data_IF_829300212098
#
_entry.id   IF_829300212098
#
_cell.length_a   1.000
_cell.length_b   1.000
_cell.length_c   1.000
_cell.angle_alpha   90.00
_cell.angle_beta   90.00
_cell.angle_gamma   90.00
#
_symmetry.space_group_name_H-M   'P 1'
#
loop_
_entity.id
_entity.type
_entity.pdbx_description
1 polymer ?
#
# COMPACT_ATOMS: atom_id res chain seq x y z
N UNK A 1 -7.24 -21.57 -8.65
CA UNK A 1 -6.20 -21.09 -7.91
C UNK A 1 -5.81 -21.64 -7.11
N UNK A 2 -3.97 -21.99 -6.51
CA UNK A 2 -3.65 -23.37 -5.90
C UNK A 2 -3.15 -22.18 -4.54
N UNK A 3 -3.02 -22.97 -3.23
CA UNK A 3 -2.31 -22.01 -2.01
C UNK A 3 -1.19 -23.06 -1.53
N UNK A 4 -0.32 -22.97 -0.77
CA UNK A 4 0.14 -23.51 -0.39
C UNK A 4 0.63 -23.78 1.16
N UNK A 5 0.42 -24.70 1.94
CA UNK A 5 0.59 -24.84 3.14
C UNK A 5 2.14 -24.79 3.04
N UNK A 6 2.86 -23.96 4.48
CA UNK A 6 3.97 -24.29 4.98
C UNK A 6 4.34 -25.08 6.60
N UNK A 7 4.86 -26.34 6.45
CA UNK A 7 5.01 -26.64 7.57
C UNK A 7 6.33 -26.09 8.53
N UNK A 8 6.20 -26.81 9.70
CA UNK A 8 7.16 -25.88 10.57
C UNK A 8 8.46 -26.61 10.10
N UNK A 9 8.66 -27.42 9.29
CA UNK A 9 9.94 -28.11 8.77
C UNK A 9 10.33 -27.07 7.35
N UNK A 10 9.71 -25.98 6.80
CA UNK A 10 9.43 -25.35 5.56
C UNK A 10 9.26 -25.67 4.78
N UNK A 11 8.64 -26.91 4.85
CA UNK A 11 8.16 -27.37 3.02
C UNK A 11 7.04 -27.16 2.99
N UNK A 12 7.18 -26.57 1.65
CA UNK A 12 5.54 -26.17 0.83
C UNK A 12 4.89 -27.19 0.23
N UNK A 13 3.55 -27.11 0.54
CA UNK A 13 2.92 -28.52 0.01
C UNK A 13 1.47 -27.50 -0.97
N UNK A 14 1.79 -28.12 -1.81
CA UNK A 14 0.55 -27.14 -3.01
C UNK A 14 -0.95 -27.70 -2.59
N UNK A 15 -1.81 -27.45 -2.55
CA UNK A 15 -3.25 -27.82 -2.72
C UNK A 15 -4.22 -26.79 -3.75
N UNK A 16 -4.49 -27.59 -4.59
CA UNK A 16 -5.32 -27.47 -5.77
C UNK A 16 -7.15 -26.70 -5.23
N UNK A 17 -7.31 -25.69 -5.40
CA UNK A 17 -8.52 -25.27 -5.46
C UNK A 17 -8.88 -25.24 -7.09
N UNK A 18 -9.89 -25.88 -7.27
CA UNK A 18 -10.70 -25.66 -8.35
C UNK A 18 -10.85 -24.42 -8.70
N UNK A 19 -10.53 -23.54 -9.55
CA UNK A 19 -10.87 -21.97 -10.11
C UNK A 19 -10.33 -22.40 -11.82
N UNK A 20 -11.14 -21.84 -12.73
CA UNK A 20 -10.56 -21.09 -13.94
C UNK A 20 -8.76 -20.62 -14.21
N UNK A 21 -7.92 -20.99 -14.43
CA UNK A 21 -6.44 -20.48 -14.80
C UNK A 21 -6.92 -18.83 -15.29
N UNK A 22 -6.62 -17.89 -15.56
CA UNK A 22 -6.58 -16.77 -16.14
C UNK A 22 -7.85 -15.58 -15.83
N UNK A 23 -8.98 -16.28 -14.73
CA UNK A 23 -9.76 -14.63 -14.22
C UNK A 23 -8.71 -14.29 -13.28
N UNK A 24 -9.25 -12.91 -13.32
CA UNK A 24 -9.04 -11.56 -12.26
C UNK A 24 -9.74 -12.47 -11.00
N UNK A 25 -8.89 -11.92 -9.71
CA UNK A 25 -9.76 -11.88 -8.38
C UNK A 25 -11.14 -11.12 -8.49
N UNK A 26 -11.11 -10.04 -8.85
CA UNK A 26 -12.36 -9.27 -8.97
C UNK A 26 -13.53 -10.14 -9.21
N UNK A 27 -13.06 -11.04 -10.73
CA UNK A 27 -14.23 -12.10 -11.41
C UNK A 27 -14.71 -12.72 -10.30
N UNK A 28 -13.94 -13.54 -9.55
CA UNK A 28 -13.98 -14.55 -8.41
C UNK A 28 -14.75 -13.59 -7.52
N UNK A 29 -14.43 -12.50 -6.79
CA UNK A 29 -15.09 -11.85 -5.50
C UNK A 29 -16.71 -11.88 -6.52
N UNK A 30 -16.94 -11.53 -7.36
CA UNK A 30 -18.64 -10.79 -8.22
C UNK A 30 -19.09 -12.64 -8.12
N UNK A 31 -18.21 -13.30 -8.54
CA UNK A 31 -18.78 -14.69 -8.91
C UNK A 31 -19.64 -15.23 -7.36
N UNK A 32 -18.87 -15.07 -6.20
CA UNK A 32 -19.42 -15.30 -4.97
C UNK A 32 -19.96 -14.22 -4.02
N UNK A 33 -20.53 -13.48 -5.01
CA UNK A 33 -21.55 -11.94 -3.94
C UNK A 33 -21.12 -11.08 -3.68
N UNK A 34 -19.87 -10.85 -3.72
CA UNK A 34 -19.03 -9.64 -3.14
C UNK A 34 -19.55 -8.55 -4.71
N UNK A 35 -18.82 -7.36 -4.41
CA UNK A 35 -19.08 -6.31 -5.59
C UNK A 35 -17.37 -5.46 -5.77
N UNK A 36 -17.70 -4.71 -6.17
CA UNK A 36 -16.86 -3.69 -6.73
C UNK A 36 -16.72 -2.61 -7.11
N UNK A 37 -16.61 -1.38 -6.29
CA UNK A 37 -16.79 0.18 -6.30
C UNK A 37 -15.42 1.05 -6.50
N UNK A 38 -16.09 2.10 -7.84
CA UNK A 38 -15.04 2.54 -8.17
C UNK A 38 -14.95 4.09 -7.00
N UNK A 39 -13.54 4.39 -6.82
CA UNK A 39 -13.29 5.69 -6.19
C UNK A 39 -13.30 6.81 -6.45
N UNK A 40 -14.15 7.41 -6.37
CA UNK A 40 -14.32 9.23 -7.94
C UNK A 40 -14.29 10.38 -6.84
N UNK A 41 -13.41 11.02 -7.05
CA UNK A 41 -13.42 12.53 -6.77
C UNK A 41 -13.33 13.34 -7.87
N UNK A 42 -14.25 14.61 -7.68
CA UNK A 42 -14.47 15.49 -9.22
C UNK A 42 -13.15 15.75 -9.98
N UNK A 43 -13.31 15.42 -11.36
CA UNK A 43 -11.76 15.88 -11.98
C UNK A 43 -10.78 17.11 -11.92
N UNK A 44 -12.10 18.22 -11.31
CA UNK A 44 -11.75 19.61 -11.58
C UNK A 44 -11.08 19.97 -10.04
N UNK A 45 -10.80 18.33 -9.22
CA UNK A 45 -9.59 18.93 -8.05
C UNK A 45 -8.38 18.09 -8.24
N UNK A 46 -8.54 17.22 -9.50
CA UNK A 46 -7.06 16.56 -9.76
C UNK A 46 -6.59 16.92 -10.90
N UNK A 47 -7.36 17.93 -11.55
CA UNK A 47 -6.67 18.65 -12.89
C UNK A 47 -6.88 17.62 -14.11
N UNK A 48 -7.77 16.08 -14.02
CA UNK A 48 -7.95 14.89 -14.58
C UNK A 48 -6.70 14.22 -14.63
N UNK A 49 -6.04 14.36 -13.97
CA UNK A 49 -4.75 13.31 -13.31
C UNK A 49 -5.21 12.15 -12.40
N UNK A 50 -4.08 10.99 -11.88
CA UNK A 50 -4.91 9.85 -11.55
C UNK A 50 -4.72 9.73 -9.86
N UNK A 51 -5.96 8.92 -9.58
CA UNK A 51 -6.25 8.64 -8.52
C UNK A 51 -5.85 7.19 -7.84
N UNK A 52 -5.12 6.65 -7.02
CA UNK A 52 -4.18 5.77 -6.96
C UNK A 52 -3.83 4.69 -5.53
N UNK A 53 -3.95 3.89 -5.61
CA UNK A 53 -3.15 3.21 -4.11
C UNK A 53 -3.97 3.76 -3.20
N UNK A 54 -5.48 3.09 -2.87
CA UNK A 54 -6.31 3.47 -1.91
C UNK A 54 -5.61 2.86 -1.04
N UNK A 55 -5.81 3.05 0.09
CA UNK A 55 -5.80 2.75 1.69
C UNK A 55 -6.82 2.59 2.71
N UNK A 56 -7.94 1.98 3.61
CA UNK A 56 -9.36 1.82 4.21
C UNK A 56 -9.21 1.35 5.38
N UNK A 57 -9.63 1.88 5.99
CA UNK A 57 -9.89 2.13 7.31
C UNK A 57 -11.29 2.16 8.19
N UNK A 58 -12.33 1.33 8.66
CA UNK A 58 -12.92 1.56 9.56
C UNK A 58 -12.45 2.63 10.75
N UNK A 59 -13.07 3.79 11.41
CA UNK A 59 -12.43 4.46 12.35
C UNK A 59 -13.90 5.25 12.76
N UNK A 60 -14.12 4.68 13.75
CA UNK A 60 -15.48 5.44 14.78
C UNK A 60 -16.49 5.11 14.43
N UNK A 61 -16.88 4.07 14.00
CA UNK A 61 -18.01 3.52 12.87
C UNK A 61 -18.12 3.71 11.88
N UNK A 62 -17.41 4.35 11.11
CA UNK A 62 -17.12 4.89 10.17
C UNK A 62 -16.35 4.49 8.85
N UNK A 63 -16.49 3.95 7.81
CA UNK A 63 -15.39 4.07 6.59
C UNK A 63 -15.01 4.77 5.96
N UNK A 64 -13.32 5.39 6.22
CA UNK A 64 -12.64 5.64 5.81
C UNK A 64 -11.76 5.57 4.83
N UNK A 65 -11.45 6.07 3.43
CA UNK A 65 -10.02 5.58 2.83
C UNK A 65 -9.06 6.92 2.28
N UNK A 66 -7.86 6.73 2.56
CA UNK A 66 -6.58 7.22 2.34
C UNK A 66 -6.62 7.50 0.73
N UNK A 67 -6.46 7.97 -0.08
CA UNK A 67 -6.08 8.30 -1.80
C UNK A 67 -5.21 9.21 -2.10
N UNK A 68 -4.39 8.63 -2.80
CA UNK A 68 -3.01 9.34 -3.11
C UNK A 68 -3.91 9.55 -4.16
N UNK A 69 -3.53 10.75 -4.88
CA UNK A 69 -3.67 11.54 -6.10
C UNK A 69 -2.44 12.53 -6.15
N UNK A 70 -1.90 12.29 -7.49
CA UNK A 70 -0.77 12.74 -8.09
C UNK A 70 -0.81 13.52 -9.35
N UNK A 71 -0.09 14.60 -9.13
CA UNK A 71 -0.24 15.89 -10.49
C UNK A 71 0.59 15.54 -11.87
N UNK A 72 0.90 13.69 -11.81
CA UNK A 72 1.52 13.54 -13.38
C UNK A 72 0.86 12.64 -13.65
N UNK A 73 1.08 11.22 -14.73
CA UNK A 73 0.33 10.27 -15.02
C UNK A 73 1.23 9.59 -15.85
N UNK A 74 1.39 8.48 -15.94
CA UNK A 74 2.17 7.06 -17.08
C UNK A 74 1.59 6.96 -18.03
N UNK A 75 2.00 7.88 -19.41
CA UNK A 75 1.64 7.16 -20.60
C UNK A 75 2.23 5.88 -21.16
N UNK A 76 1.82 4.82 -21.31
CA UNK A 76 2.53 3.60 -21.66
C UNK A 76 2.43 3.32 -23.36
N UNK A 77 1.44 3.84 -23.72
CA UNK A 77 0.62 3.69 -25.22
C UNK A 77 0.74 4.82 -26.25
N UNK A 78 1.22 5.93 -25.46
CA UNK A 78 0.79 7.16 -26.42
C UNK A 78 2.73 7.22 -27.15
N UNK A 79 2.12 7.61 -28.16
CA UNK A 79 3.89 7.58 -28.80
C UNK A 79 4.40 8.92 -28.87
N UNK A 80 4.01 10.03 -27.82
CA UNK A 80 4.82 10.93 -27.49
C UNK A 80 5.97 10.79 -26.35
N UNK A 81 6.82 10.75 -26.37
CA UNK A 81 7.61 10.43 -25.78
C UNK A 81 8.13 11.57 -24.81
N UNK A 82 7.87 12.20 -23.86
CA UNK A 82 8.32 12.93 -23.35
C UNK A 82 9.59 13.00 -22.25
N UNK A 83 10.56 13.37 -22.67
CA UNK A 83 12.48 13.05 -22.39
C UNK A 83 11.92 13.73 -20.67
N UNK A 84 12.44 13.06 -19.88
CA UNK A 84 12.84 13.49 -18.55
C UNK A 84 14.04 13.21 -18.16
N UNK A 85 14.54 13.98 -17.28
CA UNK A 85 16.11 14.09 -17.24
C UNK A 85 16.63 12.63 -16.30
N UNK A 86 15.75 11.63 -16.15
CA UNK A 86 16.22 10.63 -15.18
C UNK A 86 16.31 9.14 -16.29
N UNK A 87 15.88 9.56 -17.70
CA UNK A 87 15.49 8.56 -18.60
C UNK A 87 14.57 8.63 -18.79
N UNK A 88 13.71 7.13 -20.04
CA UNK A 88 12.78 6.92 -20.62
C UNK A 88 11.46 7.10 -19.99
N UNK A 89 11.21 7.35 -18.39
CA UNK A 89 10.47 7.79 -17.79
C UNK A 89 8.95 8.59 -18.83
N UNK A 90 8.44 8.06 -18.88
CA UNK A 90 7.14 8.97 -19.53
C UNK A 90 5.60 9.40 -18.72
N UNK A 91 6.30 10.81 -17.71
CA UNK A 91 5.81 11.37 -17.51
C UNK A 91 5.32 12.73 -17.77
N UNK A 92 3.57 12.60 -17.80
CA UNK A 92 2.87 13.67 -18.13
C UNK A 92 3.02 14.43 -16.74
N UNK A 93 3.28 15.55 -16.48
CA UNK A 93 3.26 16.84 -15.24
C UNK A 93 2.97 17.73 -16.00
N UNK A 94 2.49 19.41 -15.08
CA UNK A 94 2.29 20.43 -15.39
C UNK A 94 3.55 21.23 -16.09
N UNK A 95 3.22 22.06 -17.02
CA UNK A 95 4.48 22.70 -17.58
C UNK A 95 4.76 23.27 -16.59
N UNK A 96 4.90 24.02 -15.73
CA UNK A 96 5.69 25.23 -14.97
C UNK A 96 5.88 24.21 -13.45
N UNK A 97 5.88 22.82 -13.60
CA UNK A 97 6.37 22.23 -12.28
C UNK A 97 6.83 21.12 -12.71
N UNK A 98 8.07 21.05 -12.28
CA UNK A 98 9.20 19.72 -12.26
C UNK A 98 9.05 18.93 -11.44
N UNK A 99 7.89 18.96 -10.00
CA UNK A 99 7.84 17.71 -9.66
C UNK A 99 6.94 17.00 -9.68
N UNK A 100 7.18 15.95 -8.95
CA UNK A 100 6.17 14.68 -9.22
C UNK A 100 5.49 15.04 -7.84
N UNK A 101 4.34 15.39 -7.71
CA UNK A 101 3.61 15.80 -6.44
C UNK A 101 2.45 14.51 -6.03
N UNK A 102 2.86 14.12 -5.00
CA UNK A 102 1.89 13.01 -4.38
C UNK A 102 0.85 14.08 -3.35
N UNK A 103 -0.17 13.70 -3.61
CA UNK A 103 -1.14 14.45 -2.04
C UNK A 103 -2.27 13.06 -2.00
N UNK A 104 -2.45 13.49 -0.51
CA UNK A 104 -3.01 12.21 0.22
C UNK A 104 -4.59 12.85 0.40
N UNK A 105 -6.05 12.26 0.23
CA UNK A 105 -7.25 12.60 0.26
C UNK A 105 -7.70 11.41 1.24
N UNK A 106 -8.04 12.43 2.62
CA UNK A 106 -8.99 11.56 3.37
C UNK A 106 -10.30 11.13 3.24
N UNK A 107 -11.08 10.54 2.42
CA UNK A 107 -12.69 10.19 1.92
C UNK A 107 -13.58 9.45 2.61
N UNK A 108 -14.20 9.82 3.18
CA UNK A 108 -15.54 9.50 4.15
C UNK A 108 -16.45 8.81 3.11
N UNK A 109 -17.01 7.26 3.25
CA UNK A 109 -16.86 6.50 2.37
C UNK A 109 -18.85 5.98 3.02
N UNK A 110 -19.95 6.27 1.98
CA UNK A 110 -21.47 5.76 2.90
C UNK A 110 -21.52 4.39 2.29
N UNK A 111 -23.01 4.13 3.15
CA UNK A 111 -22.97 2.95 3.35
C UNK A 111 -23.70 2.36 1.41
N UNK A 112 -23.21 3.00 0.40
CA UNK A 112 -23.37 2.44 -0.80
C UNK A 112 -22.24 2.59 -0.96
N UNK A 113 -20.87 2.40 -0.69
CA UNK A 113 -18.92 2.67 -0.97
C UNK A 113 -19.01 4.17 -1.33
N UNK A 114 -19.84 4.81 -1.79
CA UNK A 114 -19.59 6.09 -2.48
C UNK A 114 -19.37 7.20 -1.84
N UNK A 115 -17.71 8.20 -2.42
CA UNK A 115 -17.14 9.30 -1.67
C UNK A 115 -18.61 10.15 -1.09
N UNK A 116 -18.67 9.93 0.43
CA UNK A 116 -19.99 10.96 0.59
C UNK A 116 -19.21 12.42 0.97
N UNK A 117 -17.84 12.35 1.35
CA UNK A 117 -17.05 13.86 1.75
C UNK A 117 -15.47 13.15 1.30
N UNK A 118 -14.79 14.34 0.64
CA UNK A 118 -13.20 14.50 0.95
C UNK A 118 -12.48 15.84 1.24
N UNK A 119 -11.30 15.58 2.41
CA UNK A 119 -10.71 16.34 1.92
C UNK A 119 -8.89 15.88 2.07
N UNK A 120 -8.68 16.67 0.78
CA UNK A 120 -6.70 17.12 1.06
C UNK A 120 -6.29 17.01 2.54
N UNK A 121 -5.43 16.18 2.74
CA UNK A 121 -4.39 16.34 3.90
C UNK A 121 -3.33 17.49 3.84
N UNK A 122 -3.88 18.82 5.10
CA UNK A 122 -2.90 19.75 5.12
C UNK A 122 -1.72 19.31 5.47
N UNK A 123 -0.94 19.15 4.91
CA UNK A 123 0.32 19.05 5.35
C UNK A 123 1.53 20.54 5.68
N UNK A 124 1.06 21.58 4.84
CA UNK A 124 1.43 22.84 5.17
C UNK A 124 2.87 23.13 6.32
N UNK A 125 1.95 23.04 7.79
CA UNK A 125 2.89 22.77 9.00
C UNK A 125 4.05 22.53 8.88
N UNK A 126 4.43 21.60 8.11
CA UNK A 126 5.58 20.42 7.64
C UNK A 126 6.41 20.66 6.31
N UNK A 127 5.41 20.88 5.37
CA UNK A 127 6.03 21.11 4.03
C UNK A 127 6.64 22.19 3.74
N UNK A 128 7.29 23.07 4.84
CA UNK A 128 7.63 24.17 4.55
C UNK A 128 9.37 24.70 4.28
N UNK A 129 9.91 23.19 3.72
CA UNK A 129 11.37 23.24 2.88
C UNK A 129 10.94 22.79 1.53
N UNK A 130 12.25 23.36 0.58
CA UNK A 130 12.10 22.57 -0.29
C UNK A 130 12.25 21.77 -1.07
N UNK A 131 11.84 20.75 -1.49
CA UNK A 131 12.17 19.62 -1.77
C UNK A 131 13.44 19.11 -2.80
N UNK A 132 14.46 18.34 -2.65
CA UNK A 132 15.54 17.78 -2.52
C UNK A 132 15.77 16.52 -3.68
N UNK A 133 13.95 16.34 -4.40
CA UNK A 133 14.20 15.10 -5.21
C UNK A 133 12.70 15.75 -5.84
N UNK A 134 12.61 14.92 -7.24
CA UNK A 134 11.69 15.28 -8.16
C UNK A 134 10.29 14.72 -7.29
N UNK A 135 10.35 13.27 -7.01
CA UNK A 135 9.29 13.27 -5.82
C UNK A 135 8.71 13.16 -4.82
N UNK A 136 7.49 13.79 -5.07
CA UNK A 136 7.29 14.68 -3.71
C UNK A 136 6.16 14.27 -2.92
N UNK A 137 6.00 14.46 -1.48
CA UNK A 137 5.09 13.89 -0.90
C UNK A 137 4.97 12.42 -0.01
N UNK A 138 4.15 12.11 0.54
CA UNK A 138 4.21 11.07 1.08
C UNK A 138 3.06 9.47 0.38
N UNK A 139 4.16 9.08 -0.40
CA UNK A 139 3.68 7.95 -1.49
C UNK A 139 3.13 6.62 -0.56
N UNK A 140 1.74 5.89 -1.34
CA UNK A 140 1.53 4.98 -0.91
C UNK A 140 1.09 4.44 0.47
N UNK A 141 0.69 5.44 0.81
CA UNK A 141 0.17 5.43 2.72
C UNK A 141 -0.68 4.81 2.90
N UNK A 142 -0.88 4.03 3.86
CA UNK A 142 -1.58 3.10 4.42
C UNK A 142 -2.14 3.64 6.08
N UNK A 143 -3.41 3.98 6.01
CA UNK A 143 -4.69 4.08 7.01
C UNK A 143 -4.24 3.08 8.34
N UNK A 144 -4.07 3.57 9.61
CA UNK A 144 -4.05 2.86 10.80
C UNK A 144 -4.78 3.81 11.99
N UNK A 145 -4.96 3.27 12.92
CA UNK A 145 -5.32 3.97 14.41
C UNK A 145 -4.83 2.98 15.50
N UNK A 146 -3.92 3.89 16.00
CA UNK A 146 -3.09 2.62 17.18
C UNK A 146 -3.03 4.03 18.12
N UNK A 147 -3.88 3.18 19.80
CA UNK A 147 -4.04 3.93 20.56
C UNK A 147 -5.22 5.10 20.69
N UNK A 148 -5.65 4.75 19.96
CA UNK A 148 -6.92 6.03 19.45
C UNK A 148 -6.31 7.16 18.60
N UNK A 149 -5.42 7.42 17.98
CA UNK A 149 -4.83 8.19 17.68
C UNK A 149 -4.58 7.64 15.69
N UNK A 150 -5.23 8.68 14.50
CA UNK A 150 -5.18 7.86 13.58
C UNK A 150 -4.26 8.40 12.91
N UNK A 151 -3.00 7.52 12.27
CA UNK A 151 -2.04 7.79 11.69
C UNK A 151 -2.37 7.48 9.65
N UNK A 152 -1.32 7.80 8.63
CA UNK A 152 -0.97 7.54 7.66
C UNK A 152 0.36 6.93 7.77
N UNK A 153 0.69 6.03 6.90
CA UNK A 153 2.48 5.40 6.95
C UNK A 153 2.44 4.90 5.46
N UNK A 154 3.87 5.81 5.20
CA UNK A 154 4.30 6.12 3.55
C UNK A 154 5.55 5.55 3.06
N UNK A 155 6.28 5.93 1.74
CA UNK A 155 7.56 6.06 1.45
C UNK A 155 7.31 7.70 1.26
N UNK A 156 8.48 8.78 2.00
CA UNK A 156 8.84 10.25 1.25
C UNK A 156 10.25 9.81 0.64
N UNK A 157 10.10 11.11 -0.25
CA UNK A 157 12.05 10.76 -0.68
C UNK A 157 12.07 11.80 -0.98
N UNK A 158 11.65 13.31 -0.95
CA UNK A 158 12.08 14.38 -1.50
C UNK A 158 13.05 14.90 -0.34
N UNK A 159 13.55 14.25 0.89
CA UNK A 159 14.55 14.76 1.43
C UNK A 159 15.86 14.68 1.07
N UNK A 160 16.24 14.01 0.35
CA UNK A 160 17.18 13.58 -0.16
C UNK A 160 17.75 13.89 -1.25
N UNK A 161 18.89 14.33 -2.23
CA UNK A 161 19.09 14.81 -3.27
C UNK A 161 19.53 13.10 -4.41
N UNK A 162 19.15 12.28 -3.73
CA UNK A 162 19.50 11.24 -4.43
C UNK A 162 17.96 10.02 -4.35
N UNK A 163 17.18 10.81 -4.16
CA UNK A 163 15.51 9.78 -3.63
C UNK A 163 15.44 9.26 -3.02
N UNK A 164 16.32 9.42 -1.67
CA UNK A 164 17.12 7.85 -0.17
C UNK A 164 15.31 7.81 0.11
N UNK A 165 14.82 6.71 -0.07
CA UNK A 165 13.30 6.63 0.63
C UNK A 165 13.47 6.07 1.84
N UNK A 166 12.31 6.66 3.03
CA UNK A 166 12.12 6.28 4.09
C UNK A 166 10.84 6.16 4.20
N UNK A 167 10.58 5.44 5.22
CA UNK A 167 9.42 5.18 6.04
C UNK A 167 9.12 6.13 7.10
N UNK A 168 7.79 7.19 6.74
CA UNK A 168 7.13 8.23 7.46
C UNK A 168 5.91 7.74 8.37
N UNK A 169 5.70 7.99 9.38
CA UNK A 169 4.97 7.76 9.80
C UNK A 169 3.85 9.20 10.40
N UNK A 170 2.39 9.76 9.99
CA UNK A 170 1.94 11.13 10.12
C UNK A 170 0.84 11.00 10.28
N UNK A 171 0.65 11.11 12.01
CA UNK A 171 -0.47 11.92 12.83
C UNK A 171 -1.44 12.62 11.64
N UNK A 172 -2.88 12.25 11.78
CA UNK A 172 -3.77 13.31 11.54
C UNK A 172 -4.90 13.39 12.22
N UNK A 173 -5.14 14.82 12.04
CA UNK A 173 -6.68 14.73 12.97
C UNK A 173 -7.97 15.22 11.74
N UNK A 174 -9.15 14.28 11.77
CA UNK A 174 -9.85 14.88 11.02
C UNK A 174 -11.15 16.30 11.95
N UNK A 175 -11.13 16.76 11.29
CA UNK A 175 -12.27 18.37 11.59
C UNK A 175 -13.31 18.17 11.10
N UNK A 176 -14.17 18.92 11.25
CA UNK A 176 -15.74 18.90 10.33
C UNK A 176 -15.63 19.41 8.76
N UNK A 177 -14.40 20.16 8.57
CA UNK A 177 -13.74 20.62 7.24
C UNK A 177 -12.95 20.87 6.67
N UNK A 178 -11.95 19.96 7.40
CA UNK A 178 -10.40 20.03 7.65
C UNK A 178 -9.87 18.32 7.54
N UNK A 179 -8.72 18.15 7.35
CA UNK A 179 -7.95 17.49 7.41
C UNK A 179 -6.60 17.55 7.76
N UNK A 180 -5.47 17.76 8.87
CA UNK A 180 -4.63 17.97 9.18
C UNK A 180 -3.50 17.10 9.71
N UNK A 181 -2.18 17.13 9.05
CA UNK A 181 -1.12 16.68 9.68
C UNK A 181 -0.55 17.19 10.71
N UNK A 182 -0.63 16.40 12.43
CA UNK A 182 -0.44 17.25 13.40
C UNK A 182 1.15 16.67 13.85
N UNK A 183 1.29 15.84 13.14
CA UNK A 183 2.64 15.04 13.70
C UNK A 183 3.47 14.67 12.71
N UNK A 184 4.50 14.48 12.43
CA UNK A 184 5.54 13.62 11.16
C UNK A 184 6.71 13.15 11.73
N UNK A 185 6.96 11.82 11.88
CA UNK A 185 7.64 11.10 12.67
C UNK A 185 8.72 10.23 11.03
N UNK A 186 9.68 10.16 10.63
CA UNK A 186 10.79 10.02 9.89
C UNK A 186 11.45 8.73 10.59
N UNK A 187 11.35 7.14 10.18
CA UNK A 187 11.39 6.15 11.16
C UNK A 187 12.93 5.61 10.20
N UNK A 188 13.96 5.96 11.08
CA UNK A 188 14.97 5.10 10.94
C UNK A 188 14.97 3.41 10.83
N UNK A 189 15.26 2.68 9.94
CA UNK A 189 15.48 1.44 9.77
C UNK A 189 16.67 0.51 10.91
N UNK A 190 15.65 -0.78 11.37
CA UNK A 190 16.63 -0.93 12.17
C UNK A 190 17.65 -2.00 12.12
N UNK A 191 18.37 -2.15 10.44
CA UNK A 191 19.21 -2.63 10.13
C UNK A 191 20.49 -1.93 9.37
N UNK A 192 20.23 -1.52 8.60
CA UNK A 192 20.86 -0.33 7.17
C UNK A 192 20.40 0.65 7.43
N UNK A 193 21.21 1.32 8.04
CA UNK A 193 20.30 3.30 7.59
C UNK A 193 20.81 3.79 6.45
N UNK A 194 21.85 3.02 5.53
CA UNK A 194 22.37 3.61 4.79
C UNK A 194 21.60 3.13 3.17
N UNK A 195 20.48 2.21 3.53
CA UNK A 195 19.61 1.22 2.79
C UNK A 195 19.28 2.30 1.69
N UNK A 196 18.86 2.11 0.27
CA UNK A 196 18.77 3.56 -0.59
C UNK A 196 16.71 3.60 -0.47
N UNK A 197 16.18 2.36 -0.43
CA UNK A 197 15.03 2.81 -0.29
C UNK A 197 14.29 1.71 0.58
N UNK A 198 13.60 2.10 1.78
CA UNK A 198 12.86 1.79 2.51
C UNK A 198 11.55 2.27 2.01
N UNK A 199 10.33 1.04 1.69
CA UNK A 199 9.02 1.40 1.79
C UNK A 199 7.78 -0.19 1.67
N UNK A 200 6.67 0.19 1.73
CA UNK A 200 6.15 -0.51 1.89
C UNK A 200 6.00 -1.86 3.20
N UNK A 201 6.40 -0.99 4.21
CA UNK A 201 5.75 -1.56 5.12
C UNK A 201 4.73 -1.66 5.58
N UNK A 202 4.18 -2.92 5.77
CA UNK A 202 2.68 -3.24 6.00
C UNK A 202 2.41 -2.66 7.62
N UNK A 203 1.44 -1.77 7.92
CA UNK A 203 1.34 -1.83 9.50
C UNK A 203 0.39 -3.26 9.77
N UNK A 204 0.39 -3.69 11.21
CA UNK A 204 -0.37 -4.58 12.12
C UNK A 204 -1.45 -3.72 12.56
N UNK A 205 -2.63 -4.33 12.21
CA UNK A 205 -3.90 -2.78 12.70
C UNK A 205 -4.11 -2.75 14.47
N UNK A 206 -3.79 -4.33 14.82
CA UNK A 206 -4.05 -4.43 16.39
C UNK A 206 -2.87 -4.60 17.49
N UNK A 207 -1.46 -4.01 16.86
CA UNK A 207 -0.12 -3.89 17.04
C UNK A 207 0.24 -2.35 16.83
N UNK A 208 -0.16 -1.96 17.68
CA UNK A 208 0.47 -0.17 17.86
C UNK A 208 2.14 -0.20 17.44
N UNK A 209 2.48 0.83 16.46
CA UNK A 209 3.58 1.16 15.93
C UNK A 209 4.88 -0.26 15.41
N UNK A 210 3.61 -1.09 15.28
CA UNK A 210 4.72 -2.65 14.87
C UNK A 210 3.99 -2.51 13.18
N UNK A 211 5.21 -3.13 12.13
CA UNK A 211 4.91 -3.42 10.86
C UNK A 211 5.32 -4.78 10.60
N UNK A 212 5.11 -5.75 9.64
CA UNK A 212 5.77 -6.58 9.04
C UNK A 212 6.58 -5.95 7.59
N UNK A 213 8.22 -5.50 8.18
CA UNK A 213 8.75 -4.59 7.03
C UNK A 213 9.59 -5.56 5.23
N UNK A 214 9.44 -6.73 5.90
CA UNK A 214 9.56 -7.88 4.77
C UNK A 214 8.69 -9.26 5.14
N UNK A 215 8.87 -9.51 3.86
CA UNK A 215 7.98 -11.22 3.78
C UNK A 215 9.03 -12.27 3.59
N UNK A 216 9.92 -12.24 3.39
CA UNK A 216 11.37 -12.90 2.78
C UNK A 216 12.12 -12.60 3.10
N UNK A 217 12.96 -13.16 4.15
CA UNK A 217 12.32 -13.85 4.99
C UNK A 217 11.43 -12.42 5.93
N UNK A 218 11.06 -13.38 6.71
CA UNK A 218 9.78 -12.53 7.28
C UNK A 218 9.91 -11.51 8.74
N UNK A 219 10.32 -10.29 8.58
CA UNK A 219 11.12 -9.20 9.07
C UNK A 219 10.01 -8.36 9.81
N UNK A 220 9.67 -8.50 11.48
CA UNK A 220 8.74 -7.88 12.24
C UNK A 220 9.37 -6.88 12.24
N UNK A 221 8.78 -5.38 12.61
CA UNK A 221 9.83 -4.21 12.95
C UNK A 221 8.46 -3.34 14.21
N UNK A 222 9.26 -2.94 15.14
CA UNK A 222 8.61 -1.89 16.16
C UNK A 222 9.08 -0.73 16.23
N UNK A 223 8.16 0.33 15.88
CA UNK A 223 9.19 1.86 16.05
C UNK A 223 8.93 2.28 17.64
N UNK A 224 9.54 3.25 17.71
CA UNK A 224 9.81 3.37 19.41
C UNK A 224 8.35 4.64 19.46
N UNK A 225 7.66 4.33 20.50
CA UNK A 225 6.47 5.31 20.55
C UNK A 225 6.68 6.61 20.95
N UNK A 226 7.81 7.06 20.90
CA UNK A 226 8.26 8.42 20.94
C UNK A 226 9.53 9.00 20.06
N UNK A 227 9.25 9.69 19.42
CA UNK A 227 10.44 10.39 18.47
C UNK A 227 11.95 11.04 19.70
N UNK A 228 13.02 10.86 18.80
CA UNK A 228 13.71 11.21 19.35
C UNK A 228 14.20 12.97 19.09
N UNK A 229 15.26 13.46 19.82
CA UNK A 229 15.24 15.51 19.93
C UNK A 229 15.55 15.63 18.01
N UNK A 230 16.01 14.54 17.76
CA UNK A 230 16.66 14.78 16.32
C UNK A 230 15.42 15.27 15.45
N UNK A 231 15.52 15.96 14.24
CA UNK A 231 15.01 16.15 13.27
C UNK A 231 15.61 16.56 12.11
N UNK A 232 14.75 15.76 10.85
CA UNK A 232 15.14 15.51 9.58
C UNK A 232 14.16 16.34 8.25
N UNK A 233 14.14 17.38 7.79
CA UNK A 233 13.23 18.57 7.18
C UNK A 233 11.95 18.30 7.89
N UNK A 234 11.55 19.07 8.80
CA UNK A 234 10.43 19.10 9.91
C UNK A 234 9.43 17.45 10.06
N UNK A 235 10.47 16.29 10.24
CA UNK A 235 10.29 15.25 10.55
C UNK A 235 11.36 14.81 11.96
N UNK A 236 10.34 14.44 12.69
CA UNK A 236 11.39 13.60 13.98
C UNK A 236 11.60 12.96 13.82
N UNK A 237 12.99 12.33 14.03
CA UNK A 237 13.29 10.93 13.79
C UNK A 237 12.80 9.81 15.05
N UNK A 238 12.53 8.88 14.44
CA UNK A 238 11.89 7.49 15.47
C UNK A 238 12.89 6.46 14.91
N UNK A 239 13.57 5.58 16.03
CA UNK A 239 14.20 4.34 15.85
C UNK A 239 12.92 3.31 15.69
N UNK A 240 13.53 2.26 14.92
CA UNK A 240 12.50 0.65 14.76
C UNK A 240 13.93 -0.24 15.51
N UNK A 241 13.38 -1.37 15.83
CA UNK A 241 13.56 -2.50 16.05
C UNK A 241 13.25 -4.12 15.53
N UNK A 242 14.18 -4.28 15.08
CA UNK A 242 13.71 -6.22 14.34
C UNK A 242 13.07 -6.17 15.87
N UNK A 243 12.22 -6.91 15.81
CA UNK A 243 11.45 -7.69 17.14
C UNK A 243 11.24 -9.61 16.69
N UNK A 244 10.93 -9.74 15.30
CA UNK A 244 11.02 -10.85 14.81
C UNK A 244 12.16 -11.29 13.45
N UNK A 245 12.51 -11.95 13.33
CA UNK A 245 13.63 -12.45 12.20
C UNK A 245 12.70 -13.61 11.83
N UNK A 246 12.57 -14.12 10.96
CA UNK A 246 11.82 -15.68 10.40
C UNK A 246 13.14 -16.10 9.37
N UNK A 247 12.74 -17.50 9.40
CA UNK A 247 13.20 -18.01 8.20
C UNK A 247 12.77 -17.63 6.39
N UNK A 248 13.67 -18.15 5.76
CA UNK A 248 12.97 -17.43 4.31
C UNK A 248 12.17 -18.63 4.07
N UNK A 249 11.04 -18.58 3.22
CA UNK A 249 10.46 -19.32 2.75
C UNK A 249 10.23 -19.22 1.16
N UNK A 250 10.05 -20.21 0.61
CA UNK A 250 10.29 -20.31 -1.22
C UNK A 250 9.71 -19.12 -1.79
N UNK A 251 8.11 -19.49 -1.54
CA UNK A 251 7.09 -18.88 -1.78
C UNK A 251 7.02 -18.97 -4.18
N UNK A 252 7.85 -20.61 -4.19
CA UNK A 252 7.68 -20.80 -5.58
C UNK A 252 9.16 -19.98 -6.11
N UNK A 253 9.80 -19.26 -5.55
CA UNK A 253 10.86 -18.53 -6.20
C UNK A 253 10.68 -17.20 -6.35
N UNK A 254 9.60 -17.04 -5.56
CA UNK A 254 8.99 -15.48 -5.42
C UNK A 254 9.48 -14.77 -4.54
N UNK A 255 9.69 -13.31 -4.85
CA UNK A 255 10.19 -12.21 -3.47
C UNK A 255 8.87 -11.18 -3.20
N UNK A 256 7.65 -11.49 -2.94
CA UNK A 256 5.89 -10.87 -2.46
C UNK A 256 7.04 -9.75 -1.35
N UNK A 257 6.82 -8.60 -1.71
CA UNK A 257 6.52 -7.41 -0.80
C UNK A 257 5.08 -6.64 -0.52
N UNK A 258 5.63 -5.65 0.65
CA UNK A 258 4.19 -5.38 1.34
C UNK A 258 3.49 -4.79 0.11
N UNK A 259 2.31 -5.16 0.92
CA UNK A 259 1.08 -4.54 0.28
C UNK A 259 -0.33 -3.57 1.19
N UNK A 260 -1.19 -4.26 1.47
CA UNK A 260 -1.70 -3.87 2.50
C UNK A 260 -1.73 -3.70 3.76
N UNK A 261 -2.48 -3.33 4.73
CA UNK A 261 -2.59 -3.16 6.02
C UNK A 261 -2.38 -5.00 6.44
N UNK A 262 -2.01 -5.59 7.47
CA UNK A 262 -1.95 -6.71 8.12
C UNK A 262 -2.69 -6.52 8.84
N UNK A 263 -4.11 -7.34 8.97
CA UNK A 263 -5.30 -7.68 9.89
C UNK A 263 -5.53 -9.31 10.18
N UNK A 264 -6.08 -9.30 11.60
CA UNK A 264 -6.59 -10.32 12.27
C UNK A 264 -7.28 -11.17 11.10
N UNK A 265 -7.37 -12.79 11.36
CA UNK A 265 -7.78 -13.51 10.38
C UNK A 265 -8.52 -14.96 11.05
N UNK A 266 -9.41 -14.99 12.33
CA UNK A 266 -9.55 -15.88 12.95
C UNK A 266 -8.22 -16.01 13.98
N UNK A 267 -7.12 -17.55 13.83
CA UNK A 267 -6.43 -17.67 14.64
C UNK A 267 -4.84 -17.20 14.32
N UNK A 268 -5.37 -16.53 13.09
CA UNK A 268 -3.99 -15.91 12.00
C UNK A 268 -3.88 -14.71 11.73
N UNK A 269 -2.57 -13.90 11.25
CA UNK A 269 -2.64 -12.75 10.43
C UNK A 269 -2.56 -12.73 8.97
N UNK A 270 -3.32 -12.50 8.48
CA UNK A 270 -3.44 -11.65 6.93
C UNK A 270 -2.68 -10.51 6.29
N UNK A 271 -2.72 -10.71 4.93
CA UNK A 271 -1.92 -9.33 3.86
C UNK A 271 -2.51 -9.99 2.52
N UNK A 272 -2.47 -9.17 1.75
CA UNK A 272 -2.75 -9.16 0.18
C UNK A 272 -1.00 -8.80 0.10
N UNK A 273 0.14 -9.04 -0.66
CA UNK A 273 1.09 -8.77 -0.72
C UNK A 273 0.93 -8.51 -2.49
N UNK A 274 2.35 -8.01 -2.90
CA UNK A 274 2.26 -7.49 -4.42
C UNK A 274 4.02 -8.51 -4.78
N UNK A 275 3.56 -8.52 -5.74
CA UNK A 275 5.05 -8.55 -6.89
C UNK A 275 5.45 -8.07 -8.28
N UNK A 276 6.65 -8.04 -8.58
CA UNK A 276 6.80 -7.12 -9.61
C UNK A 276 7.12 -7.99 -10.70
N UNK A 277 6.60 -8.41 -12.12
CA UNK A 277 7.47 -9.10 -13.01
C UNK A 277 8.22 -7.89 -14.00
N UNK A 278 9.64 -7.13 -13.72
CA UNK A 278 10.06 -6.04 -14.78
C UNK A 278 10.05 -6.72 -16.18
N UNK A 279 10.20 -5.90 -16.94
CA UNK A 279 10.82 -6.63 -18.41
C UNK A 279 10.87 -4.98 -19.33
N UNK A 280 11.16 -5.34 -20.63
CA UNK A 280 11.18 -4.16 -21.06
C UNK A 280 10.80 -4.44 -22.22
N UNK A 281 9.73 -2.98 -22.19
CA UNK A 281 8.42 -3.05 -23.58
C UNK A 281 8.72 -3.27 -25.15
N UNK A 282 8.39 -3.38 -25.64
CA UNK A 282 8.41 -2.93 -27.32
C UNK A 282 9.04 -1.80 -27.63
N UNK A 283 9.01 -0.73 -26.87
CA UNK A 283 9.87 0.57 -27.08
C UNK A 283 10.93 0.61 -26.53
N UNK A 284 11.51 -0.33 -25.88
CA UNK A 284 12.74 -0.54 -25.20
C UNK A 284 12.67 0.19 -23.87
N UNK A 285 11.98 0.23 -22.80
CA UNK A 285 11.56 0.91 -21.68
C UNK A 285 11.41 0.18 -20.75
N UNK A 286 11.48 0.53 -19.33
CA UNK A 286 11.25 -0.52 -18.25
C UNK A 286 9.32 -0.57 -17.97
N UNK A 287 9.39 -1.65 -18.15
CA UNK A 287 7.49 -2.17 -17.85
C UNK A 287 7.83 -2.79 -16.64
N UNK A 288 6.16 -3.18 -16.59
CA UNK A 288 6.24 -4.34 -15.30
C UNK A 288 4.59 -4.68 -15.00
N UNK A 289 4.56 -6.25 -14.75
CA UNK A 289 2.94 -6.66 -14.42
C UNK A 289 3.23 -6.74 -12.91
N UNK A 290 1.99 -6.17 -11.93
CA UNK A 290 1.89 -6.46 -10.63
C UNK A 290 1.21 -7.76 -10.81
N UNK A 291 1.45 -8.64 -9.75
CA UNK A 291 0.64 -9.66 -8.75
C UNK A 291 0.37 -9.71 -7.30
N UNK A 292 -0.41 -10.18 -7.19
CA UNK A 292 -0.72 -10.35 -5.63
C UNK A 292 -0.68 -11.76 -5.35
N UNK A 293 -0.41 -11.95 -4.06
CA UNK A 293 -0.92 -13.55 -3.41
C UNK A 293 -0.92 -12.63 -1.80
N UNK A 294 -2.05 -13.29 -1.36
CA UNK A 294 -2.26 -13.70 0.24
C UNK A 294 -1.35 -14.44 0.88
N UNK A 295 -0.96 -13.90 1.97
CA UNK A 295 0.06 -14.67 2.82
C UNK A 295 -0.62 -14.55 4.19
N UNK A 296 -0.23 -15.94 4.53
CA UNK A 296 -0.89 -15.73 6.40
C UNK A 296 0.07 -16.22 7.09
N UNK A 297 0.15 -15.61 8.52
CA UNK A 297 1.29 -16.02 9.54
C UNK A 297 0.38 -16.46 10.77
N UNK A 298 0.71 -17.32 11.61
CA UNK A 298 0.72 -17.44 12.87
C UNK A 298 1.13 -16.26 13.67
N UNK A 299 0.48 -16.79 14.97
CA UNK A 299 1.14 -15.57 16.35
C UNK A 299 2.47 -15.97 16.47
N UNK A 300 3.34 -16.43 15.79
CA UNK A 300 4.74 -16.09 16.30
C UNK A 300 5.31 -16.04 14.46
N UNK A 301 4.52 -14.90 13.54
CA UNK A 301 4.86 -14.43 12.48
C UNK A 301 5.56 -16.11 11.37
N UNK A 302 5.10 -16.79 11.69
CA UNK A 302 5.52 -17.80 10.55
C UNK A 302 4.70 -17.96 9.43
N UNK A 303 5.08 -17.64 8.49
CA UNK A 303 4.23 -18.05 7.46
C UNK A 303 3.76 -19.65 7.34
N UNK A 304 2.43 -19.24 7.20
CA UNK A 304 2.15 -21.04 7.38
C UNK A 304 1.07 -21.04 6.32
N UNK A 305 0.43 -20.27 5.18
CA UNK A 305 0.01 -20.49 4.42
C UNK A 305 0.15 -19.11 3.34
N UNK A 306 0.43 -19.09 1.70
CA UNK A 306 0.17 -17.92 0.62
C UNK A 306 -0.73 -19.05 -0.22
N UNK A 307 -1.30 -17.53 -1.37
CA UNK A 307 -1.71 -18.64 -2.22
C UNK A 307 -1.07 -18.34 -3.99
N UNK A 308 -1.01 -18.87 -4.89
CA UNK A 308 -0.62 -18.32 -6.08
C UNK A 308 -0.60 -17.22 -6.25
N UNK A 309 0.10 -16.37 -6.94
CA UNK A 309 -0.34 -15.05 -7.32
C UNK A 309 -0.92 -14.76 -8.56
N UNK A 310 -1.69 -13.62 -8.44
CA UNK A 310 -2.91 -13.43 -9.06
C UNK A 310 -3.04 -12.31 -9.26
N UNK A 311 -4.06 -11.61 -10.43
CA UNK A 311 -3.93 -10.24 -11.03
C UNK A 311 -5.60 -9.63 -9.98
N UNK A 312 -5.66 -8.69 -9.64
CA UNK A 312 -6.87 -8.37 -9.17
C UNK A 312 -7.98 -7.56 -10.61
N UNK A 313 -7.98 -7.10 -10.92
CA UNK A 313 -8.24 -6.99 -11.99
C UNK A 313 -7.93 -7.05 -13.98
N UNK A 314 -7.22 -8.31 -13.69
CA UNK A 314 -6.01 -8.04 -15.27
C UNK A 314 -5.39 -7.05 -15.50
N UNK A 315 -4.99 -5.90 -14.87
CA UNK A 315 -4.47 -5.11 -15.53
C UNK A 315 -2.51 -4.73 -15.25
N UNK A 316 -1.52 -4.13 -16.18
CA UNK A 316 -0.43 -4.76 -16.15
C UNK A 316 -0.15 -3.61 -14.69
N UNK A 317 -0.74 -2.62 -14.04
CA UNK A 317 -0.16 -1.74 -12.59
C UNK A 317 -1.73 -1.92 -11.88
N UNK A 318 -1.01 -2.79 -10.71
CA UNK A 318 -2.25 -2.90 -9.87
C UNK A 318 -1.52 -2.82 -8.70
N UNK A 319 -2.03 -2.05 -7.71
CA UNK A 319 -0.91 -2.17 -6.23
C UNK A 319 -2.34 -2.21 -5.56
N UNK A 320 -2.43 -3.18 -4.56
CA UNK A 320 -3.03 -3.10 -3.19
C UNK A 320 -2.76 -2.27 -1.97
N UNK A 321 -2.91 -1.30 -1.31
CA UNK A 321 -2.45 -0.24 0.09
C UNK A 321 -3.35 -0.55 0.81
N UNK A 322 -4.59 -1.23 0.57
CA UNK A 322 -5.69 -1.05 1.86
C UNK A 322 -6.38 -2.48 2.30
N UNK A 323 -6.61 -3.36 3.50
CA UNK A 323 -7.56 -4.06 3.55
C UNK A 323 -7.94 -3.92 5.11
N UNK A 324 -9.16 -4.29 5.40
CA UNK A 324 -9.87 -3.81 7.07
C UNK A 324 -10.48 -4.72 6.37
N UNK A 325 -11.52 -5.16 8.22
CA UNK A 325 -12.81 -5.64 8.12
C UNK A 325 -13.60 -4.75 8.38
N UNK A 326 -14.78 -4.85 7.78
CA UNK A 326 -15.98 -4.39 8.03
C UNK A 326 -17.24 -5.09 7.99
N UNK A 327 -18.08 -4.64 9.10
CA UNK A 327 -19.02 -5.72 9.42
C UNK A 327 -18.94 -6.97 9.19
N UNK A 328 -19.52 -8.07 8.37
CA UNK A 328 -18.93 -9.26 7.96
C UNK A 328 -18.56 -9.49 7.06
N UNK A 329 -17.59 -8.56 6.03
CA UNK A 329 -17.18 -8.67 5.51
C UNK A 329 -15.25 -7.79 4.95
N UNK A 330 -14.51 -8.55 4.33
CA UNK A 330 -13.03 -7.72 4.14
C UNK A 330 -13.26 -7.01 2.88
N UNK A 331 -12.71 -5.92 3.40
CA UNK A 331 -12.72 -4.62 2.31
C UNK A 331 -11.50 -4.37 1.81
N UNK A 332 -10.74 -4.58 -0.03
CA UNK A 332 -9.79 -4.65 -0.11
C UNK A 332 -9.71 -3.27 -0.94
N UNK A 333 -9.28 -2.56 -0.82
CA UNK A 333 -8.79 -1.43 -1.73
C UNK A 333 -7.01 -1.32 -2.55
N UNK A 334 -7.48 -0.98 -3.76
CA UNK A 334 -6.11 -0.91 -4.69
C UNK A 334 -6.23 -0.17 -6.10
N UNK A 335 -4.94 0.76 -6.40
CA UNK A 335 -4.96 1.44 -7.59
C UNK A 335 -4.68 0.14 -9.04
N UNK A 336 -5.57 0.77 -10.30
CA UNK A 336 -5.37 0.43 -11.12
C UNK A 336 -4.76 1.48 -12.19
N UNK A 337 -3.86 0.99 -12.95
CA UNK A 337 -3.44 1.08 -13.87
C UNK A 337 -2.95 2.76 -13.73
N UNK A 338 -2.40 2.68 -12.43
CA UNK A 338 -2.29 4.20 -11.92
C UNK A 338 -2.87 5.58 -12.00
N UNK A 339 -4.27 5.05 -12.37
CA UNK A 339 -5.33 6.25 -12.56
C UNK A 339 -6.53 5.84 -12.25
N UNK A 340 -6.60 4.53 -11.17
CA UNK A 340 -7.98 4.85 -11.01
C UNK A 340 -8.11 4.23 -9.79
N UNK A 341 -9.10 4.40 -8.80
CA UNK A 341 -8.72 3.18 -7.48
C UNK A 341 -10.28 2.99 -7.40
N UNK A 342 -10.42 1.56 -6.45
CA UNK A 342 -11.12 0.92 -6.36
C UNK A 342 -11.43 0.03 -4.79
N UNK A 343 -12.54 -0.46 -4.17
CA UNK A 343 -12.90 -1.03 -3.40
C UNK A 343 -13.53 -2.79 -3.89
N UNK A 344 -12.91 -3.88 -3.49
CA UNK A 344 -13.34 -5.09 -3.51
C UNK A 344 -14.46 -5.04 -2.29
N UNK A 345 -15.32 -5.77 -2.40
CA UNK A 345 -16.51 -6.56 -1.17
C UNK A 345 -16.04 -7.51 -1.04
N UNK A 346 -15.33 -8.17 -0.41
CA UNK A 346 -14.85 -9.63 -0.11
C UNK A 346 -15.98 -10.35 0.95
N UNK A 347 -16.11 -11.53 0.49
CA UNK A 347 -16.43 -12.38 1.37
C UNK A 347 -15.65 -13.10 2.10
N UNK A 348 -15.54 -13.41 3.15
CA UNK A 348 -14.27 -13.66 4.35
C UNK A 348 -14.38 -15.33 4.09
N UNK A 349 -15.56 -15.89 3.68
CA UNK A 349 -15.54 -17.36 3.41
C UNK A 349 -14.50 -17.21 1.93
N UNK A 350 -14.79 -16.73 1.47
CA UNK A 350 -13.88 -16.80 -0.58
C UNK A 350 -11.99 -16.55 0.02
N UNK A 351 -11.87 -15.79 1.15
CA UNK A 351 -10.46 -15.83 1.57
C UNK A 351 -10.33 -17.30 2.49
N UNK A 352 -11.04 -17.80 3.25
CA UNK A 352 -10.71 -19.00 3.75
C UNK A 352 -10.19 -19.93 2.17
N UNK A 353 -11.18 -19.96 1.78
CA UNK A 353 -11.36 -20.83 0.77
C UNK A 353 -10.20 -21.27 -0.07
N UNK A 354 -9.66 -19.95 -0.66
CA UNK A 354 -8.34 -19.27 -1.47
C UNK A 354 -6.98 -20.12 -0.74
N UNK A 355 -7.37 -19.68 0.72
CA UNK A 355 -6.27 -19.43 1.40
C UNK A 355 -5.99 -21.13 2.56
N UNK A 356 -6.74 -21.58 2.46
CA UNK A 356 -7.21 -22.79 2.83
C UNK A 356 -7.38 -22.84 4.18
N UNK A 357 -8.14 -21.86 4.52
CA UNK A 357 -8.14 -21.63 6.39
C UNK A 357 -9.75 -22.23 6.79
#
# INVERSE_FOLDING_TARGET
MSFFEVTKDGVEVENTYSYTNGDSFAKLVLSEGGDIHPLIIPSELTNGTGLMNPSILEYNGKLIVNIRHVNYTFYHSEKKLFQHPWGPLTYLHPENDMHLRTENYICHIDESFNISRFNKIDTSQFDTYNPMWEFVGLEDARLMEWNGRLFTSGVRRDTTTNGQGRMELCEIEIHDDKVVEVSRWRINPPADPNSYCEKNWMPIVDQPYTYIKWCNPVEVVKVDEQPTSDMVFNSNLVNSTTTYLGSTTNFKEKDPRGGSQVIPFGDYYIALTHEVDLFKSEVGRKDGVYRHRFVVWDKDWNVVRYTNDFSLMNGHTEFCCGMCTYKDKILITFGFQDNAAYILEVNPETIRRITGL
#
